data_IF_747209746229
#
_entry.id   IF_747209746229
#
_cell.length_a   1.000
_cell.length_b   1.000
_cell.length_c   1.000
_cell.angle_alpha   90.00
_cell.angle_beta   90.00
_cell.angle_gamma   90.00
#
_symmetry.space_group_name_H-M   'P 1'
#
loop_
_entity.id
_entity.type
_entity.pdbx_description
1 polymer ?
#
# COMPACT_ATOMS: atom_id res chain seq x y z
N UNK A 1 2.60 -16.55 8.07
CA UNK A 1 2.25 -17.34 7.14
C UNK A 1 2.86 -17.27 5.72
N UNK A 2 3.25 -18.48 5.43
CA UNK A 2 4.09 -18.72 4.30
C UNK A 2 3.16 -18.20 3.15
N UNK A 3 3.30 -17.52 2.10
CA UNK A 3 2.25 -16.98 1.25
C UNK A 3 3.04 -17.33 -0.64
N UNK A 4 2.24 -18.56 -0.35
CA UNK A 4 2.53 -19.33 -1.78
C UNK A 4 1.39 -18.75 -3.06
N UNK A 5 0.75 -17.17 -3.21
CA UNK A 5 0.73 -16.75 -4.35
C UNK A 5 0.47 -15.06 -3.71
N UNK A 6 0.75 -14.56 -4.53
CA UNK A 6 0.54 -12.68 -4.41
C UNK A 6 -0.90 -12.31 -3.71
N UNK A 7 -0.99 -11.57 -2.65
CA UNK A 7 -1.99 -11.32 -1.52
C UNK A 7 -2.38 -10.03 -1.99
N UNK A 8 -3.23 -9.63 -3.17
CA UNK A 8 -3.77 -8.42 -3.37
C UNK A 8 -5.01 -8.59 -2.85
N UNK A 9 -5.49 -7.08 -2.00
CA UNK A 9 -6.19 -6.76 -0.98
C UNK A 9 -7.45 -6.63 -1.43
N UNK A 10 -7.84 -6.18 -3.66
CA UNK A 10 -8.88 -5.70 -3.71
C UNK A 10 -9.34 -7.25 -4.34
N UNK A 11 -8.71 -8.12 -4.36
CA UNK A 11 -9.02 -9.68 -4.59
C UNK A 11 -9.95 -10.40 -3.89
N UNK A 12 -8.45 -10.32 -2.70
CA UNK A 12 -8.62 -11.88 -1.42
C UNK A 12 -9.78 -11.13 -0.54
N UNK A 13 -9.81 -9.92 -0.10
CA UNK A 13 -10.66 -9.37 0.87
C UNK A 13 -11.98 -9.21 0.87
N UNK A 14 -12.13 -9.45 -0.60
CA UNK A 14 -13.53 -9.61 -1.51
C UNK A 14 -13.71 -10.73 -2.18
N UNK A 15 -13.01 -12.17 -1.57
CA UNK A 15 -13.32 -13.40 -1.20
C UNK A 15 -12.57 -13.83 -3.30
N UNK A 16 -12.45 -13.02 -3.97
CA UNK A 16 -12.01 -13.31 -5.00
C UNK A 16 -10.90 -14.39 -5.75
N UNK A 17 -10.05 -13.97 -5.00
CA UNK A 17 -8.74 -15.37 -4.87
C UNK A 17 -9.34 -16.53 -3.66
N UNK A 18 -8.40 -17.08 -4.62
CA UNK A 18 -8.21 -18.87 -3.31
C UNK A 18 -7.11 -18.51 -2.88
N UNK A 19 -7.24 -17.77 -1.85
CA UNK A 19 -5.61 -17.72 -0.70
C UNK A 19 -4.90 -18.89 0.00
N UNK A 20 -6.17 -20.13 0.16
CA UNK A 20 -5.78 -21.32 0.95
C UNK A 20 -5.42 -22.47 -0.09
N UNK A 21 -4.71 -23.22 -0.27
CA UNK A 21 -4.83 -24.90 -0.49
C UNK A 21 -5.50 -25.30 0.38
N UNK A 22 -5.69 -24.94 1.46
CA UNK A 22 -6.42 -25.79 2.54
C UNK A 22 -7.15 -25.12 3.31
N UNK A 23 -8.73 -24.80 2.97
CA UNK A 23 -9.90 -23.57 3.43
C UNK A 23 -9.67 -24.26 4.46
N UNK A 24 -10.18 -23.45 5.85
CA UNK A 24 -10.50 -23.88 6.92
C UNK A 24 -11.74 -23.47 7.39
N UNK A 25 -12.22 -24.71 8.20
CA UNK A 25 -13.41 -25.32 8.91
C UNK A 25 -14.24 -24.38 9.09
N UNK A 26 -13.92 -23.36 9.87
CA UNK A 26 -14.45 -21.88 10.48
C UNK A 26 -14.97 -21.42 9.86
N UNK A 27 -14.89 -21.08 8.41
CA UNK A 27 -15.10 -19.94 7.36
C UNK A 27 -16.06 -21.21 6.40
N UNK A 28 -16.56 -22.26 6.92
CA UNK A 28 -17.31 -23.03 6.38
C UNK A 28 -19.26 -22.92 6.54
N UNK A 29 -19.87 -22.36 6.06
CA UNK A 29 -21.12 -22.60 6.76
C UNK A 29 -22.33 -23.44 5.79
N UNK A 30 -22.69 -24.31 6.13
CA UNK A 30 -23.54 -25.25 5.19
C UNK A 30 -22.81 -26.20 4.60
N UNK A 31 -21.75 -26.07 4.86
CA UNK A 31 -20.82 -26.87 3.51
C UNK A 31 -20.31 -26.00 2.61
N UNK A 32 -20.63 -24.56 2.28
CA UNK A 32 -19.85 -23.93 1.41
C UNK A 32 -19.16 -23.00 2.13
N UNK A 33 -18.04 -22.81 1.28
CA UNK A 33 -16.91 -21.79 1.92
C UNK A 33 -16.56 -20.24 1.48
N UNK A 34 -16.82 -19.67 2.82
CA UNK A 34 -16.94 -18.52 2.64
C UNK A 34 -15.71 -17.47 2.33
N UNK A 35 -15.40 -17.41 1.22
CA UNK A 35 -13.68 -17.03 0.66
C UNK A 35 -13.82 -15.53 1.29
N UNK A 36 -14.81 -14.67 1.88
CA UNK A 36 -14.68 -13.32 1.68
C UNK A 36 -14.23 -13.47 3.58
N UNK A 37 -14.76 -13.90 4.33
CA UNK A 37 -14.64 -14.04 5.71
C UNK A 37 -13.18 -14.99 5.79
N UNK A 38 -12.63 -15.28 5.12
CA UNK A 38 -11.34 -15.94 5.09
C UNK A 38 -9.94 -14.94 4.81
N UNK A 39 -10.98 -14.31 3.33
CA UNK A 39 -9.91 -12.90 3.18
C UNK A 39 -10.20 -12.09 4.15
N UNK A 40 -11.19 -11.80 4.88
CA UNK A 40 -11.38 -10.36 5.98
C UNK A 40 -10.43 -11.63 7.21
N UNK A 41 -10.23 -12.06 7.39
CA UNK A 41 -9.27 -12.42 8.94
C UNK A 41 -8.13 -12.23 8.31
N UNK A 42 -7.17 -12.45 7.09
CA UNK A 42 -6.02 -12.89 6.54
C UNK A 42 -5.73 -11.25 6.88
N UNK A 43 -6.53 -10.12 6.17
CA UNK A 43 -6.24 -9.22 6.08
C UNK A 43 -5.97 -8.28 8.04
N UNK A 44 -6.88 -9.13 8.64
CA UNK A 44 -6.79 -8.42 9.71
C UNK A 44 -5.60 -9.11 10.53
N UNK A 45 -5.00 -9.73 10.15
CA UNK A 45 -3.78 -10.78 10.79
C UNK A 45 -2.79 -10.11 10.17
N UNK A 46 -2.51 -9.71 8.80
CA UNK A 46 -1.73 -9.01 8.15
C UNK A 46 -1.33 -7.46 8.76
N UNK A 47 -2.65 -6.50 8.89
CA UNK A 47 -2.49 -5.24 9.66
C UNK A 47 -2.23 -5.85 11.20
N UNK A 48 -2.24 -6.38 11.54
CA UNK A 48 -1.39 -6.70 13.18
C UNK A 48 -0.04 -6.92 12.72
N UNK A 49 0.30 -7.68 11.83
CA UNK A 49 1.15 -7.91 11.84
C UNK A 49 2.34 -6.82 11.39
N UNK A 50 1.97 -5.94 10.74
CA UNK A 50 1.91 -4.38 10.09
C UNK A 50 2.02 -3.26 11.96
N UNK A 51 0.86 -3.80 12.41
CA UNK A 51 1.38 -2.91 13.76
C UNK A 51 2.06 -3.40 14.43
N UNK A 52 2.29 -4.45 14.49
CA UNK A 52 3.58 -5.11 15.44
C UNK A 52 5.10 -4.60 15.12
N UNK A 53 5.00 -4.52 13.86
CA UNK A 53 6.59 -4.64 13.27
C UNK A 53 7.55 -3.52 14.11
N UNK A 54 8.10 -4.14 14.66
CA UNK A 54 9.39 -2.91 15.28
C UNK A 54 10.33 -2.22 13.94
N UNK A 55 11.13 -1.18 13.62
CA UNK A 55 11.15 -0.62 13.04
C UNK A 55 10.55 -0.27 11.64
N UNK A 56 9.62 -0.52 11.58
CA UNK A 56 8.57 -0.34 10.26
C UNK A 56 7.51 1.05 10.63
N UNK A 57 7.84 1.25 9.65
CA UNK A 57 6.82 3.07 9.86
C UNK A 57 5.97 2.73 8.38
N UNK A 58 4.82 3.03 8.06
CA UNK A 58 3.96 2.65 6.78
C UNK A 58 3.22 4.70 7.04
N UNK A 59 2.39 4.56 5.92
CA UNK A 59 2.22 5.96 5.72
C UNK A 59 1.13 5.55 3.93
N UNK A 60 0.37 6.04 4.13
CA UNK A 60 -0.24 6.96 2.85
C UNK A 60 -0.52 7.97 2.28
N UNK A 61 -0.97 8.30 0.91
CA UNK A 61 -0.58 9.71 0.33
C UNK A 61 -1.99 9.65 -0.63
N UNK A 62 -2.67 10.72 -0.74
CA UNK A 62 -3.95 10.55 -2.00
C UNK A 62 -3.78 12.12 -2.60
N UNK A 63 -4.13 11.84 -3.73
CA UNK A 63 -4.65 13.29 -4.34
C UNK A 63 -6.24 13.29 -5.18
N UNK A 64 -6.87 14.55 -4.79
CA UNK A 64 -7.83 14.37 -5.53
C UNK A 64 -8.20 14.93 -7.17
N UNK A 65 -9.06 14.53 -7.56
CA UNK A 65 -8.66 14.68 -9.11
C UNK A 65 -9.51 14.30 -10.54
N UNK A 66 -9.28 14.70 -11.63
CA UNK A 66 -10.46 14.24 -12.02
C UNK A 66 -10.11 12.86 -12.65
N UNK A 67 -11.64 12.27 -13.26
CA UNK A 67 -10.88 11.01 -13.32
C UNK A 67 -10.53 10.32 -15.20
N UNK A 68 -10.81 11.80 -15.51
CA UNK A 68 -10.46 11.69 -17.08
C UNK A 68 -8.86 12.43 -17.21
N UNK A 69 -8.22 12.70 -16.11
CA UNK A 69 -6.97 13.01 -16.34
C UNK A 69 -6.35 12.16 -15.28
N UNK A 70 -6.53 10.80 -14.73
CA UNK A 70 -5.98 10.15 -14.01
C UNK A 70 -4.64 9.77 -13.75
N UNK A 71 -4.05 9.44 -14.95
CA UNK A 71 -2.60 9.77 -15.35
C UNK A 71 -1.97 10.99 -14.82
N UNK A 72 -2.21 11.96 -15.08
CA UNK A 72 -1.89 12.83 -14.42
C UNK A 72 -1.87 13.39 -13.08
N UNK A 73 -2.84 12.71 -12.40
CA UNK A 73 -2.68 13.18 -11.19
C UNK A 73 -2.12 12.15 -10.29
N UNK A 74 -1.75 10.71 -11.13
CA UNK A 74 -0.81 9.84 -10.38
C UNK A 74 0.45 10.04 -10.63
N UNK A 75 0.84 11.14 -11.46
CA UNK A 75 2.33 11.21 -11.91
C UNK A 75 2.77 12.65 -10.70
N UNK A 76 1.38 13.33 -10.70
CA UNK A 76 1.56 14.65 -9.86
C UNK A 76 1.74 14.05 -8.13
N UNK A 77 0.54 13.36 -7.90
CA UNK A 77 1.07 12.27 -6.78
C UNK A 77 2.18 12.01 -6.65
N UNK A 78 2.67 11.47 -7.10
CA UNK A 78 3.92 10.74 -6.77
C UNK A 78 5.39 11.76 -7.27
N UNK A 79 5.08 12.82 -7.89
CA UNK A 79 6.23 13.48 -7.96
C UNK A 79 6.29 14.08 -6.62
N UNK A 80 5.17 14.61 -5.72
CA UNK A 80 4.61 14.94 -4.46
C UNK A 80 5.06 14.50 -3.75
N UNK A 81 4.80 12.78 -3.38
CA UNK A 81 5.83 12.19 -2.31
C UNK A 81 7.14 11.91 -2.82
N UNK A 82 8.19 12.14 -4.05
CA UNK A 82 9.31 11.92 -4.16
C UNK A 82 9.93 13.49 -3.26
N UNK A 83 9.51 14.53 -3.93
CA UNK A 83 9.81 15.78 -3.02
C UNK A 83 9.48 15.56 -1.66
N UNK A 84 8.62 15.06 -1.00
CA UNK A 84 8.20 14.82 0.17
C UNK A 84 9.60 14.13 0.90
N UNK A 85 9.75 12.72 0.37
CA UNK A 85 11.00 12.23 0.90
C UNK A 85 12.11 12.68 0.93
N UNK A 86 12.38 13.53 0.20
CA UNK A 86 13.58 14.38 -0.03
C UNK A 86 13.81 15.23 1.08
N UNK A 87 12.74 16.34 1.32
CA UNK A 87 12.97 16.34 2.33
C UNK A 87 12.93 16.26 3.85
N UNK A 88 12.04 14.96 3.80
CA UNK A 88 12.28 14.15 5.08
C UNK A 88 13.52 13.01 4.79
N UNK A 89 14.11 13.07 4.42
CA UNK A 89 15.32 12.47 4.32
C UNK A 89 16.50 13.61 4.35
N UNK A 90 16.59 14.59 4.31
CA UNK A 90 17.52 15.83 4.72
C UNK A 90 17.54 16.20 5.98
N UNK A 91 16.41 16.47 6.57
CA UNK A 91 15.80 16.85 8.05
C UNK A 91 16.61 16.06 8.38
N UNK A 92 16.56 14.54 8.22
CA UNK A 92 16.81 13.61 8.86
C UNK A 92 18.24 13.07 8.94
N UNK A 93 19.31 13.67 8.24
CA UNK A 93 20.38 13.40 7.29
C UNK A 93 20.63 12.32 6.78
N UNK A 94 19.87 11.51 5.81
CA UNK A 94 19.56 10.39 5.48
C UNK A 94 19.38 9.89 3.93
N UNK A 95 19.46 8.98 3.26
CA UNK A 95 19.68 8.71 1.70
C UNK A 95 18.75 7.28 2.03
N UNK A 96 17.95 7.19 0.87
CA UNK A 96 16.43 6.54 0.96
C UNK A 96 16.67 6.05 -0.34
N UNK A 97 16.24 4.74 -0.64
CA UNK A 97 15.94 4.39 -2.12
C UNK A 97 14.71 3.83 -1.90
N UNK A 98 13.78 4.08 -3.53
CA UNK A 98 12.56 3.58 -3.84
C UNK A 98 12.28 2.74 -3.97
N UNK A 99 11.69 1.53 -3.78
CA UNK A 99 10.77 0.22 -4.12
C UNK A 99 9.78 0.54 -4.60
N UNK A 100 8.84 -0.14 -5.86
CA UNK A 100 7.92 0.30 -6.31
C UNK A 100 6.91 -1.26 -6.87
N UNK A 101 6.05 -1.92 -6.68
CA UNK A 101 5.60 -2.70 -7.73
C UNK A 101 5.26 -2.40 -9.05
N UNK A 102 5.90 -2.60 -10.21
CA UNK A 102 5.79 -2.53 -11.70
C UNK A 102 6.50 -3.41 -12.88
N UNK A 103 6.67 -2.80 -14.49
CA UNK A 103 8.05 -3.65 -14.96
C UNK A 103 8.52 -2.46 -15.24
N UNK A 104 8.73 -0.98 -14.89
CA UNK A 104 9.39 0.26 -15.49
C UNK A 104 8.93 0.52 -16.86
N UNK A 105 7.53 0.42 -17.40
CA UNK A 105 7.60 1.12 -18.69
C UNK A 105 6.63 2.11 -18.47
N UNK A 106 6.55 2.81 -17.33
CA UNK A 106 5.98 3.78 -17.13
C UNK A 106 7.31 5.23 -16.84
N UNK A 107 7.11 5.70 -17.70
CA UNK A 107 8.77 6.79 -17.84
C UNK A 107 8.12 8.13 -17.05
N UNK A 108 6.76 8.15 -16.13
CA UNK A 108 6.68 9.17 -15.62
C UNK A 108 7.41 8.95 -13.81
N UNK A 109 7.48 8.09 -13.78
CA UNK A 109 8.24 7.51 -12.24
C UNK A 109 9.86 8.08 -12.53
N UNK A 110 10.41 7.39 -13.49
CA UNK A 110 11.79 8.12 -13.73
C UNK A 110 12.12 9.52 -14.29
N UNK A 111 10.90 10.05 -14.67
CA UNK A 111 11.00 11.50 -14.77
C UNK A 111 10.91 12.45 -13.42
N UNK A 112 9.91 12.14 -12.69
CA UNK A 112 9.95 12.89 -11.26
C UNK A 112 11.46 12.27 -10.43
N UNK A 113 11.65 11.15 -10.53
CA UNK A 113 13.40 10.79 -9.89
C UNK A 113 14.60 11.85 -10.35
N UNK A 114 14.38 12.34 -11.58
CA UNK A 114 15.21 12.68 -12.58
C UNK A 114 15.60 13.92 -12.46
N UNK A 115 14.18 14.84 -11.71
CA UNK A 115 13.94 16.06 -11.79
C UNK A 115 14.19 16.84 -10.42
N UNK A 116 15.13 15.93 -9.96
CA UNK A 116 15.28 16.10 -8.29
C UNK A 116 16.77 16.68 -8.26
N UNK A 117 17.16 17.92 -7.75
CA UNK A 117 19.01 18.77 -7.60
C UNK A 117 19.39 17.88 -7.33
N UNK A 118 20.47 17.47 -8.09
CA UNK A 118 21.42 16.36 -8.57
C UNK A 118 22.79 17.22 -6.64
N UNK A 119 22.76 18.10 -6.47
CA UNK A 119 23.62 18.79 -5.40
C UNK A 119 22.86 18.23 -4.09
N UNK A 120 22.01 18.13 -3.98
CA UNK A 120 21.07 17.85 -2.75
C UNK A 120 19.78 16.53 -2.37
N UNK A 121 20.24 15.83 -3.68
CA UNK A 121 19.63 14.64 -3.80
C UNK A 121 19.86 13.63 -2.19
N UNK A 122 18.64 13.25 -1.75
CA UNK A 122 18.64 12.62 -0.86
C UNK A 122 18.57 11.08 -0.96
N UNK A 123 17.56 10.61 -2.39
CA UNK A 123 16.72 9.90 -2.37
C UNK A 123 18.01 9.47 -3.93
N UNK A 124 18.22 7.88 -3.64
CA UNK A 124 19.21 7.49 -4.52
C UNK A 124 18.70 6.84 -5.76
N UNK A 125 18.86 6.90 -7.02
CA UNK A 125 18.50 6.32 -7.96
C UNK A 125 17.59 6.42 -8.37
N UNK A 126 17.01 6.04 -9.94
CA UNK A 126 15.11 6.03 -9.91
C UNK A 126 14.75 5.05 -9.35
N UNK A 127 13.15 4.92 -9.26
CA UNK A 127 12.53 4.04 -8.22
C UNK A 127 12.95 2.49 -9.32
N UNK A 128 13.37 1.69 -8.21
CA UNK A 128 13.72 -0.03 -8.56
C UNK A 128 12.13 -0.50 -8.35
N UNK A 129 11.34 -1.16 -9.69
CA UNK A 129 10.49 -2.20 -9.88
C UNK A 129 10.60 -3.41 -9.59
N UNK A 130 9.87 -3.89 -8.85
CA UNK A 130 10.01 -5.49 -8.30
C UNK A 130 8.44 -5.88 -8.64
N UNK A 131 8.22 -7.08 -9.27
CA UNK A 131 6.93 -8.11 -9.26
C UNK A 131 6.37 -8.18 -7.14
N UNK A 132 5.20 -7.59 -7.04
CA UNK A 132 4.28 -7.65 -5.73
C UNK A 132 4.62 -9.22 -5.38
N UNK A 133 4.50 -10.16 -6.58
CA UNK A 133 4.25 -11.41 -6.31
C UNK A 133 5.62 -12.21 -5.32
N UNK A 134 6.76 -10.90 -5.43
CA UNK A 134 7.76 -11.93 -4.73
C UNK A 134 8.62 -10.49 -4.00
N UNK A 135 7.57 -9.73 -3.21
CA UNK A 135 7.69 -8.87 -2.31
C UNK A 135 7.02 -8.62 -1.87
N UNK A 136 7.00 -8.75 0.10
CA UNK A 136 6.10 -9.08 1.21
C UNK A 136 6.21 -7.56 1.37
N UNK A 137 7.01 -6.36 1.55
CA UNK A 137 6.97 -5.18 1.64
C UNK A 137 6.47 -4.86 0.27
N UNK A 138 5.98 -5.05 -0.70
CA UNK A 138 4.90 -4.51 -2.42
C UNK A 138 3.59 -4.98 -1.56
N UNK A 139 3.20 -6.82 -1.08
CA UNK A 139 2.15 -6.50 -0.60
C UNK A 139 1.73 -6.15 0.56
N UNK A 140 2.89 -5.46 0.86
CA UNK A 140 2.00 -4.71 2.99
C UNK A 140 2.34 -3.20 2.07
N UNK A 141 3.03 -2.90 1.54
CA UNK A 141 1.94 -1.50 0.57
C UNK A 141 0.77 -1.44 0.49
N UNK A 142 0.43 -2.19 -0.03
CA UNK A 142 -0.80 -2.34 -0.96
C UNK A 142 -1.84 -2.71 -0.29
N UNK A 143 -1.60 -3.39 0.99
CA UNK A 143 -2.16 -3.08 2.28
C UNK A 143 -2.86 -2.20 2.63
N UNK A 144 -1.58 -1.47 2.83
CA UNK A 144 -1.56 -0.28 3.54
C UNK A 144 -2.83 1.47 2.48
N UNK A 145 -2.25 0.81 1.40
CA UNK A 145 -2.56 1.70 0.12
C UNK A 145 -4.61 1.65 0.05
N UNK A 146 -4.60 0.10 0.47
CA UNK A 146 -6.18 -0.37 0.15
C UNK A 146 -7.05 -0.05 1.50
N UNK A 147 -6.17 0.00 2.53
CA UNK A 147 -6.88 0.01 4.30
C UNK A 147 -7.33 1.94 3.93
N UNK A 148 -5.96 2.70 3.72
CA UNK A 148 -6.46 4.15 3.36
C UNK A 148 -7.05 4.42 2.46
N UNK A 149 -7.39 3.82 1.08
CA UNK A 149 -8.52 4.17 -0.09
C UNK A 149 -10.06 3.88 0.56
N UNK A 150 -10.17 2.18 1.55
CA UNK A 150 -11.48 2.15 2.10
C UNK A 150 -11.97 3.19 3.28
N UNK A 151 -10.77 3.79 4.40
CA UNK A 151 -10.87 5.18 5.17
C UNK A 151 -11.35 6.35 4.16
N UNK A 152 -10.84 6.74 3.38
CA UNK A 152 -11.36 8.23 2.44
C UNK A 152 -12.23 8.15 1.68
N UNK A 153 -12.64 6.14 0.94
CA UNK A 153 -14.01 6.61 -0.35
C UNK A 153 -14.55 5.66 0.78
N UNK A 154 -15.29 5.79 1.21
CA UNK A 154 -16.67 5.58 2.13
C UNK A 154 -17.58 4.54 1.02
N UNK A 155 -17.36 3.53 0.09
CA UNK A 155 -17.73 2.99 -0.78
C UNK A 155 -18.69 1.95 0.22
N UNK A 156 -19.81 1.65 0.67
CA UNK A 156 -20.50 0.84 1.34
C UNK A 156 -20.28 -0.84 0.95
N UNK A 157 -19.98 -1.36 0.44
CA UNK A 157 -19.32 -2.57 0.01
C UNK A 157 -18.08 -2.93 0.84
N UNK A 158 -17.46 -1.66 1.34
CA UNK A 158 -16.27 -2.08 1.95
C UNK A 158 -16.12 -1.21 3.48
N UNK A 159 -17.84 -1.11 4.05
CA UNK A 159 -17.65 -0.62 5.64
C UNK A 159 -17.30 -1.40 6.44
N UNK A 160 -16.84 -3.04 6.41
CA UNK A 160 -16.07 -3.74 7.38
C UNK A 160 -14.87 -3.14 7.30
N UNK A 161 -14.06 -2.47 6.41
CA UNK A 161 -12.80 -1.46 6.73
C UNK A 161 -12.53 -0.24 6.93
N UNK A 162 -13.88 0.75 7.12
CA UNK A 162 -13.50 1.90 6.74
C UNK A 162 -12.47 2.28 8.32
N UNK A 163 -12.63 1.62 9.25
CA UNK A 163 -11.78 1.76 9.95
C UNK A 163 -10.77 1.17 10.97
N UNK A 164 -10.39 0.33 9.54
CA UNK A 164 -8.85 -0.34 9.74
C UNK A 164 -7.36 0.65 9.44
N UNK A 165 -7.85 1.96 9.34
CA UNK A 165 -6.61 2.68 8.74
C UNK A 165 -6.29 3.70 10.07
N UNK A 166 -7.55 3.56 10.79
CA UNK A 166 -7.52 4.71 11.67
C UNK A 166 -6.73 3.41 13.30
N UNK A 167 -7.49 2.31 13.40
CA UNK A 167 -7.44 1.28 13.97
C UNK A 167 -6.16 0.46 14.20
N UNK A 168 -5.56 -0.07 13.02
CA UNK A 168 -4.12 -0.63 13.26
C UNK A 168 -3.03 0.01 12.25
N UNK A 169 -2.78 1.02 11.55
CA UNK A 169 -2.10 1.79 10.48
C UNK A 169 -1.86 2.90 11.15
N UNK A 170 -2.33 4.05 11.86
CA UNK A 170 -2.01 5.11 12.75
C UNK A 170 -1.56 5.13 13.63
N UNK A 171 -0.76 4.30 14.37
CA UNK A 171 0.03 4.26 15.36
C UNK A 171 1.55 4.35 14.68
N UNK A 172 1.92 3.49 13.52
CA UNK A 172 2.58 3.35 12.51
C UNK A 172 2.87 4.59 11.30
N UNK A 173 2.06 5.25 11.43
CA UNK A 173 2.01 6.32 10.69
C UNK A 173 2.26 7.66 10.97
N UNK A 174 3.90 8.42 11.06
CA UNK A 174 4.30 9.60 11.37
C UNK A 174 2.79 10.66 11.38
N UNK A 175 2.04 10.82 10.40
CA UNK A 175 0.53 11.90 10.60
C UNK A 175 -0.24 11.33 11.13
N UNK A 176 -0.74 9.89 11.57
CA UNK A 176 -1.70 9.35 12.27
C UNK A 176 -2.70 9.48 10.96
N UNK A 177 -3.08 9.27 9.93
CA UNK A 177 -3.67 9.15 9.01
C UNK A 177 -3.48 9.49 7.79
N UNK A 178 -3.84 9.23 6.27
CA UNK A 178 -3.33 9.57 5.23
C UNK A 178 -3.25 10.77 4.83
N UNK A 179 -2.44 11.35 3.91
CA UNK A 179 -2.14 12.90 4.11
C UNK A 179 -2.74 12.89 2.20
N UNK A 180 -3.29 14.21 2.22
CA UNK A 180 -3.45 14.62 0.80
C UNK A 180 -2.20 15.69 0.11
N UNK A 181 -1.79 15.32 -0.39
CA UNK A 181 -0.40 16.03 -1.34
C UNK A 181 -0.80 16.54 -2.57
#
# INVERSE_FOLDING_TARGET
>A
MPVTRELHPTEYVNGRSRISRRFPDRHRHDGVEFWKDLGREVAAECLEALRCTEGLTVGAVFRHGDPKQLAQTRHSAYTALVERFESELDAHDALGMVFMDGDGSDPTYRTAHRALKLDQRRVIEDAIHLDSKHSQLEQMADLVAWSAYASLDHHGGNEFAWDWYATSLAERDINRGPLEI
#
